data_IF_683279644461
#
_entry.id   IF_683279644461
#
_cell.length_a   1.000
_cell.length_b   1.000
_cell.length_c   1.000
_cell.angle_alpha   90.00
_cell.angle_beta   90.00
_cell.angle_gamma   90.00
#
_symmetry.space_group_name_H-M   'P 1'
#
loop_
_entity.id
_entity.type
_entity.pdbx_description
1 polymer ?
#
# COMPACT_ATOMS: atom_id res chain seq x y z
N UNK A 1 -10.25 -22.66 4.93
CA UNK A 1 -8.70 -22.53 4.82
C UNK A 1 -8.24 -20.82 5.22
N UNK A 2 -7.22 -21.13 5.87
CA UNK A 2 -6.50 -19.85 6.21
C UNK A 2 -6.64 -18.92 4.92
N UNK A 3 -6.78 -17.57 5.33
CA UNK A 3 -6.72 -16.82 4.33
C UNK A 3 -5.11 -16.27 3.82
N UNK A 4 -5.10 -15.66 2.76
CA UNK A 4 -3.70 -15.11 2.61
C UNK A 4 -3.77 -13.32 2.73
N UNK A 5 -2.70 -13.12 3.03
CA UNK A 5 -2.26 -11.54 3.36
C UNK A 5 -2.83 -10.89 2.31
N UNK A 6 -3.39 -10.82 1.33
CA UNK A 6 -3.54 -10.51 0.16
C UNK A 6 -5.29 -10.09 0.46
N UNK A 7 -5.17 -11.44 0.41
CA UNK A 7 -7.70 -11.54 0.61
C UNK A 7 -7.68 -10.41 2.14
N UNK A 8 -7.28 -10.66 3.22
CA UNK A 8 -7.20 -9.86 4.00
C UNK A 8 -7.11 -8.12 4.54
N UNK A 9 -6.79 -7.95 2.91
CA UNK A 9 -6.14 -6.36 2.74
C UNK A 9 -7.31 -5.90 1.76
N UNK A 10 -8.23 -7.24 0.76
CA UNK A 10 -9.25 -6.61 0.21
C UNK A 10 -10.94 -6.23 1.18
N UNK A 11 -11.00 -7.81 2.38
CA UNK A 11 -11.71 -7.76 2.98
C UNK A 11 -11.59 -7.31 4.76
N UNK A 12 -11.04 -6.07 4.62
CA UNK A 12 -10.47 -5.68 5.71
C UNK A 12 -12.19 -4.73 6.36
N UNK A 13 -13.20 -5.14 5.71
CA UNK A 13 -14.11 -4.71 6.16
C UNK A 13 -15.39 -5.18 6.21
N UNK A 14 -14.93 -6.78 5.97
CA UNK A 14 -15.85 -8.05 6.68
C UNK A 14 -15.71 -8.95 8.10
N UNK A 15 -16.53 -9.41 7.98
CA UNK A 15 -16.65 -9.89 9.50
C UNK A 15 -15.61 -10.61 9.94
N UNK A 16 -14.86 -10.65 11.34
CA UNK A 16 -13.59 -11.59 11.34
C UNK A 16 -14.32 -12.76 11.97
N UNK A 17 -13.91 -13.94 11.12
CA UNK A 17 -14.34 -15.07 12.24
C UNK A 17 -13.15 -16.19 11.71
N UNK A 18 -12.85 -16.72 13.23
CA UNK A 18 -12.07 -17.72 13.42
C UNK A 18 -12.13 -18.97 12.17
N UNK A 19 -11.27 -19.24 11.84
CA UNK A 19 -10.60 -20.48 10.82
C UNK A 19 -10.56 -22.34 11.74
N UNK A 20 -9.94 -21.78 12.64
CA UNK A 20 -9.07 -23.05 13.63
C UNK A 20 -9.54 -22.32 14.95
N UNK A 21 -9.70 -23.33 15.86
CA UNK A 21 -9.47 -23.26 17.62
C UNK A 21 -8.32 -22.22 17.49
N UNK A 22 -7.99 -20.99 18.25
CA UNK A 22 -6.99 -20.40 18.60
C UNK A 22 -7.35 -20.40 20.31
N UNK A 23 -5.59 -20.47 20.68
CA UNK A 23 -5.59 -20.55 21.96
C UNK A 23 -6.07 -18.83 22.98
N UNK A 24 -6.05 -18.99 24.09
CA UNK A 24 -6.32 -17.30 25.11
C UNK A 24 -4.88 -17.16 24.69
N UNK A 25 -4.56 -15.74 24.48
CA UNK A 25 -3.37 -14.80 24.71
C UNK A 25 -2.71 -15.00 23.14
N UNK A 26 -3.31 -15.69 22.28
CA UNK A 26 -2.67 -15.79 20.60
C UNK A 26 -2.79 -14.84 19.88
N UNK A 27 -2.04 -14.08 19.07
CA UNK A 27 -1.94 -12.86 18.40
C UNK A 27 -2.90 -13.44 17.04
N UNK A 28 -3.82 -12.43 16.83
CA UNK A 28 -4.60 -12.77 15.37
C UNK A 28 -3.60 -12.40 14.49
N UNK A 29 -3.12 -13.21 13.68
CA UNK A 29 -2.91 -12.91 12.15
C UNK A 29 -4.14 -13.43 10.92
N UNK A 30 -3.72 -13.06 10.11
CA UNK A 30 -4.73 -13.39 8.62
C UNK A 30 -4.83 -15.40 8.50
N UNK A 31 -4.08 -15.67 9.01
CA UNK A 31 -4.04 -17.46 8.94
C UNK A 31 -4.74 -18.11 10.13
N UNK A 32 -5.11 -17.12 11.35
CA UNK A 32 -6.20 -17.65 11.95
C UNK A 32 -7.78 -17.05 11.30
N UNK A 33 -7.92 -16.00 10.56
CA UNK A 33 -9.40 -15.70 10.08
C UNK A 33 -9.58 -16.74 8.71
N UNK A 34 -11.01 -17.17 9.09
CA UNK A 34 -11.42 -17.56 7.70
C UNK A 34 -12.10 -16.53 6.74
N UNK A 35 -12.20 -16.98 5.45
CA UNK A 35 -12.72 -16.31 4.55
C UNK A 35 -13.78 -15.99 4.17
N UNK A 36 -14.11 -14.29 4.11
CA UNK A 36 -15.62 -14.06 4.30
C UNK A 36 -16.19 -14.30 3.04
N UNK A 37 -15.76 -14.30 2.03
CA UNK A 37 -16.16 -15.07 0.50
C UNK A 37 -16.94 -16.03 0.74
N UNK A 38 -16.74 -16.92 1.17
CA UNK A 38 -17.28 -18.67 1.48
C UNK A 38 -18.44 -17.99 2.89
N UNK A 39 -18.34 -17.08 3.83
CA UNK A 39 -19.88 -16.96 4.60
C UNK A 39 -20.93 -17.48 3.95
N UNK A 40 -21.07 -16.57 2.94
CA UNK A 40 -22.76 -16.65 2.39
C UNK A 40 -23.28 -18.26 2.64
N UNK A 41 -22.33 -19.59 1.92
CA UNK A 41 -22.48 -20.64 1.76
C UNK A 41 -22.30 -21.26 3.36
N UNK A 42 -21.64 -20.65 4.15
CA UNK A 42 -21.92 -21.21 5.64
C UNK A 42 -23.10 -21.07 6.23
N UNK A 43 -23.70 -19.67 6.27
CA UNK A 43 -24.51 -19.04 6.55
C UNK A 43 -26.06 -19.71 6.07
N UNK A 44 -25.79 -20.16 4.48
CA UNK A 44 -27.01 -20.78 4.29
C UNK A 44 -27.16 -22.07 4.55
N UNK A 45 -25.94 -23.31 4.96
CA UNK A 45 -25.94 -24.41 5.18
C UNK A 45 -25.81 -24.24 6.91
N UNK A 46 -26.58 -23.35 7.87
CA UNK A 46 -26.63 -23.11 9.00
C UNK A 46 -25.18 -23.11 10.09
N UNK A 47 -24.19 -23.29 9.64
CA UNK A 47 -22.83 -23.57 10.28
C UNK A 47 -22.30 -22.44 11.43
N UNK A 48 -22.14 -21.30 10.28
CA UNK A 48 -21.97 -19.71 10.78
C UNK A 48 -23.14 -19.10 11.17
N UNK A 49 -23.16 -18.06 12.08
CA UNK A 49 -24.36 -17.16 12.65
C UNK A 49 -23.18 -16.14 12.43
N UNK A 50 -22.93 -15.02 11.82
CA UNK A 50 -22.52 -13.73 12.13
C UNK A 50 -23.31 -12.80 12.76
N UNK A 51 -23.05 -12.36 14.10
CA UNK A 51 -23.46 -11.10 14.75
C UNK A 51 -23.51 -9.58 14.21
N UNK A 52 -24.13 -8.69 14.24
CA UNK A 52 -24.04 -7.50 14.24
C UNK A 52 -22.63 -6.60 14.80
N UNK A 53 -22.40 -7.29 16.12
CA UNK A 53 -21.45 -6.91 16.96
C UNK A 53 -20.25 -7.59 16.71
N UNK A 54 -19.83 -8.35 15.09
CA UNK A 54 -18.89 -8.89 15.14
C UNK A 54 -17.64 -8.02 14.38
N UNK A 55 -16.45 -7.68 15.39
CA UNK A 55 -15.59 -6.75 14.93
C UNK A 55 -14.77 -7.39 13.26
N UNK A 56 -14.45 -6.26 12.57
CA UNK A 56 -13.67 -6.81 11.31
C UNK A 56 -12.26 -7.17 11.10
N UNK A 57 -12.20 -7.77 9.82
CA UNK A 57 -11.22 -8.60 9.79
C UNK A 57 -9.45 -7.40 9.86
N UNK A 58 -10.00 -6.16 9.57
CA UNK A 58 -8.81 -5.42 9.70
C UNK A 58 -8.51 -4.66 10.91
N UNK A 59 -9.73 -4.47 11.96
CA UNK A 59 -9.89 -4.62 13.44
C UNK A 59 -8.92 -5.27 14.08
N UNK A 60 -9.23 -6.73 14.08
CA UNK A 60 -8.73 -7.94 14.81
C UNK A 60 -7.47 -8.25 14.13
N UNK A 61 -6.70 -8.19 13.23
CA UNK A 61 -5.25 -8.76 13.11
C UNK A 61 -4.29 -7.83 13.66
N UNK A 62 -3.54 -8.73 14.26
CA UNK A 62 -2.86 -7.91 15.50
C UNK A 62 -3.45 -7.45 16.86
N UNK A 63 -4.36 -7.75 17.09
CA UNK A 63 -5.18 -8.18 18.57
C UNK A 63 -4.79 -9.57 18.96
N UNK A 64 -4.87 -9.51 20.48
CA UNK A 64 -4.78 -10.54 21.42
C UNK A 64 -6.26 -10.94 21.89
N UNK A 65 -6.27 -12.62 21.50
CA UNK A 65 -7.39 -13.21 22.65
C UNK A 65 -7.38 -13.54 23.92
N UNK A 66 -8.09 -12.94 24.52
CA UNK A 66 -8.42 -13.28 25.70
C UNK A 66 -8.80 -13.99 26.33
N UNK A 67 -9.53 -15.01 25.51
CA UNK A 67 -10.12 -16.36 25.88
C UNK A 67 -9.60 -17.44 24.58
N UNK A 68 -9.60 -18.66 24.72
CA UNK A 68 -9.91 -19.57 24.26
C UNK A 68 -11.43 -19.85 22.97
N UNK A 69 -11.20 -19.73 22.25
CA UNK A 69 -12.57 -20.09 21.22
C UNK A 69 -11.88 -20.78 19.75
N UNK A 70 -13.11 -21.63 19.62
CA UNK A 70 -13.31 -22.54 18.58
C UNK A 70 -13.72 -22.20 16.98
N UNK A 71 -13.23 -23.04 16.13
CA UNK A 71 -13.69 -22.60 14.83
C UNK A 71 -15.11 -22.01 14.64
N UNK A 72 -15.10 -20.94 13.93
CA UNK A 72 -16.20 -20.43 13.43
C UNK A 72 -16.80 -19.89 14.44
N UNK A 73 -16.12 -19.22 14.94
CA UNK A 73 -16.53 -18.38 16.19
C UNK A 73 -16.42 -16.70 15.43
N UNK A 74 -17.19 -15.88 15.27
CA UNK A 74 -17.15 -14.47 15.13
C UNK A 74 -16.42 -13.85 16.07
N UNK A 75 -15.16 -12.86 15.63
CA UNK A 75 -14.94 -12.17 16.96
C UNK A 75 -15.48 -10.85 17.04
N UNK A 76 -15.71 -10.93 18.77
CA UNK A 76 -16.51 -9.40 18.92
C UNK A 76 -15.10 -8.51 19.91
N UNK A 77 -15.85 -7.53 20.19
CA UNK A 77 -15.00 -6.90 21.42
C UNK A 77 -14.68 -7.60 22.55
N UNK A 78 -15.61 -8.61 23.04
CA UNK A 78 -15.57 -8.92 24.10
C UNK A 78 -14.56 -9.98 24.64
N UNK A 79 -13.98 -10.45 23.08
CA UNK A 79 -13.19 -11.63 22.88
C UNK A 79 -11.54 -11.25 22.67
N UNK A 80 -11.25 -10.02 22.28
CA UNK A 80 -10.21 -9.33 22.14
C UNK A 80 -9.42 -8.12 22.87
N UNK A 81 -8.34 -8.41 23.30
CA UNK A 81 -7.54 -7.01 23.37
C UNK A 81 -7.07 -6.68 22.61
N UNK A 82 -7.59 -5.51 22.68
CA UNK A 82 -6.83 -4.42 21.44
C UNK A 82 -6.29 -3.47 21.84
N UNK A 83 -4.95 -3.99 22.00
CA UNK A 83 -3.67 -3.35 22.60
C UNK A 83 -3.26 -1.87 22.07
N UNK A 84 -4.46 -0.61 22.87
CA UNK A 84 -4.55 0.25 22.75
C UNK A 84 -3.50 1.63 23.38
N UNK A 85 -2.18 0.78 22.87
CA UNK A 85 -1.15 1.44 23.45
C UNK A 85 -0.80 2.35 22.03
N UNK A 86 -1.11 3.12 21.26
CA UNK A 86 -1.17 4.14 20.36
C UNK A 86 -2.08 4.88 20.48
N UNK A 87 -2.24 5.99 21.20
CA UNK A 87 -3.39 7.02 21.26
C UNK A 87 -4.27 7.50 20.35
N UNK A 88 -5.47 7.41 21.07
CA UNK A 88 -6.80 8.14 21.40
C UNK A 88 -6.33 9.59 20.98
N UNK A 89 -6.88 10.41 20.12
CA UNK A 89 -7.22 11.55 20.16
C UNK A 89 -8.76 12.00 19.43
N UNK A 90 -9.60 11.94 20.24
CA UNK A 90 -10.84 13.29 19.44
C UNK A 90 -11.15 12.91 17.97
N UNK A 91 -12.57 12.91 18.13
CA UNK A 91 -13.49 13.85 17.38
C UNK A 91 -13.18 15.20 17.01
N UNK A 92 -13.21 15.11 15.62
CA UNK A 92 -13.95 16.01 14.93
C UNK A 92 -13.19 16.06 13.13
N UNK A 93 -13.69 16.52 12.30
CA UNK A 93 -13.72 16.65 10.90
C UNK A 93 -12.46 16.73 10.42
N UNK A 94 -11.98 16.42 9.10
CA UNK A 94 -11.30 16.74 7.58
C UNK A 94 -10.02 15.85 8.12
N UNK A 95 -9.66 14.92 6.66
CA UNK A 95 -8.41 14.50 6.05
C UNK A 95 -7.16 14.21 6.42
N UNK A 96 -6.60 13.36 6.26
CA UNK A 96 -5.31 13.07 6.21
C UNK A 96 -5.40 11.69 7.36
N UNK A 97 -4.54 10.44 7.13
CA UNK A 97 -3.32 9.87 5.84
C UNK A 97 -3.34 8.85 6.32
N UNK A 98 -4.10 7.75 5.33
CA UNK A 98 -4.11 6.76 5.11
C UNK A 98 -2.41 6.20 4.66
N UNK A 99 -1.59 5.95 5.85
CA UNK A 99 -0.46 5.20 6.12
C UNK A 99 -0.11 4.42 4.60
N UNK A 100 0.52 5.08 3.54
CA UNK A 100 1.14 4.15 2.56
C UNK A 100 2.12 3.11 2.37
N UNK A 101 1.32 1.54 2.61
CA UNK A 101 1.81 0.51 2.39
C UNK A 101 2.93 0.92 1.31
N UNK A 102 4.96 0.35 1.40
CA UNK A 102 5.33 0.56 0.91
C UNK A 102 5.34 1.92 -0.07
N UNK A 103 6.12 2.89 0.01
CA UNK A 103 5.78 4.54 -0.68
C UNK A 103 7.01 4.21 -1.49
N UNK A 104 7.92 3.77 -2.12
CA UNK A 104 9.32 3.55 -2.42
C UNK A 104 9.25 2.61 -4.08
N UNK A 105 7.70 1.73 -3.83
CA UNK A 105 7.41 0.94 -5.17
C UNK A 105 6.75 1.84 -6.09
N UNK A 106 7.32 1.21 -7.58
CA UNK A 106 6.28 2.22 -8.59
C UNK A 106 4.61 1.69 -8.45
N UNK A 107 4.41 3.12 -8.93
CA UNK A 107 3.07 3.41 -9.39
C UNK A 107 2.27 2.95 -10.65
N UNK A 108 1.56 1.81 -9.81
CA UNK A 108 0.52 1.33 -10.97
C UNK A 108 -0.86 1.42 -10.88
N UNK A 109 -1.63 1.45 -11.96
CA UNK A 109 -3.26 2.06 -11.63
C UNK A 109 -4.22 1.23 -11.64
N UNK A 110 -4.49 0.87 -10.43
CA UNK A 110 -5.32 -0.25 -10.26
C UNK A 110 -6.77 -0.10 -10.97
N UNK A 111 -7.34 0.79 -11.19
CA UNK A 111 -8.35 1.48 -12.11
C UNK A 111 -8.04 2.49 -13.33
N UNK A 112 -9.11 2.22 -13.83
CA UNK A 112 -8.80 3.38 -14.85
C UNK A 112 -9.58 5.12 -14.61
N UNK A 113 -8.11 6.12 -14.88
CA UNK A 113 -9.05 7.02 -14.42
C UNK A 113 -9.01 8.16 -15.60
N UNK A 114 -9.83 9.28 -15.40
CA UNK A 114 -9.94 10.30 -16.64
C UNK A 114 -8.82 11.36 -16.20
N UNK A 115 -8.70 11.86 -17.32
CA UNK A 115 -8.05 13.30 -17.18
C UNK A 115 -8.46 14.30 -16.22
N UNK A 116 -7.19 14.85 -15.55
CA UNK A 116 -7.82 15.75 -14.53
C UNK A 116 -7.92 15.09 -13.10
N UNK A 117 -8.17 13.79 -12.95
CA UNK A 117 -8.68 13.13 -11.64
C UNK A 117 -7.37 13.21 -10.90
N UNK A 118 -7.42 13.50 -9.71
CA UNK A 118 -6.31 13.12 -8.67
C UNK A 118 -6.20 11.90 -8.07
N UNK A 119 -5.02 11.36 -8.30
CA UNK A 119 -4.46 10.09 -8.30
C UNK A 119 -4.22 9.69 -6.12
N UNK A 120 -5.28 8.66 -5.58
CA UNK A 120 -5.27 8.31 -4.68
C UNK A 120 -4.46 7.27 -4.03
N UNK A 121 -4.44 6.59 -3.03
CA UNK A 121 -3.70 5.36 -2.43
C UNK A 121 -4.43 4.23 -2.93
N UNK A 122 -5.53 4.72 -2.82
CA UNK A 122 -6.94 3.19 -3.50
C UNK A 122 -6.64 3.07 -5.00
N UNK A 123 -6.52 3.71 -6.12
CA UNK A 123 -6.14 3.92 -6.96
C UNK A 123 -5.08 3.27 -7.38
N UNK A 124 -4.10 2.93 -6.99
CA UNK A 124 -2.52 2.32 -7.00
C UNK A 124 -2.80 1.09 -6.57
N UNK A 125 -1.69 0.46 -7.93
CA UNK A 125 -1.96 -1.31 -7.68
C UNK A 125 -0.99 -1.74 -6.42
N UNK A 126 -1.17 -2.83 -6.30
CA UNK A 126 -0.03 -3.34 -4.72
C UNK A 126 1.05 -4.17 -5.33
N UNK A 127 2.11 -3.75 -4.88
CA UNK A 127 3.39 -3.80 -5.50
C UNK A 127 3.63 -5.92 -5.24
N UNK A 128 3.05 -6.37 -4.49
CA UNK A 128 2.79 -7.90 -4.59
C UNK A 128 2.85 -8.56 -5.99
N UNK A 129 1.51 -7.84 -6.77
CA UNK A 129 1.17 -8.83 -8.19
C UNK A 129 1.90 -8.00 -9.15
N UNK A 130 3.02 -7.30 -8.71
CA UNK A 130 3.74 -6.84 -10.11
C UNK A 130 4.43 -7.69 -10.46
N UNK A 131 5.05 -9.11 -9.79
CA UNK A 131 5.77 -10.25 -10.56
C UNK A 131 4.79 -11.18 -11.57
N UNK A 132 3.37 -11.11 -10.82
CA UNK A 132 2.59 -12.16 -11.49
C UNK A 132 1.82 -11.11 -13.08
N UNK A 133 2.35 -10.06 -13.02
CA UNK A 133 1.76 -9.31 -13.74
C UNK A 133 2.74 -8.83 -15.20
N UNK A 134 3.95 -8.44 -14.43
CA UNK A 134 5.11 -8.72 -15.69
C UNK A 134 5.31 -9.92 -16.29
N UNK A 135 4.62 -11.23 -15.44
CA UNK A 135 5.03 -12.72 -16.43
C UNK A 135 3.85 -12.91 -17.30
N UNK A 136 2.70 -12.58 -17.20
CA UNK A 136 1.45 -11.87 -18.03
C UNK A 136 1.64 -11.02 -18.77
N UNK A 137 2.55 -10.40 -19.00
CA UNK A 137 3.04 -9.05 -19.84
C UNK A 137 2.41 -7.82 -20.11
N UNK A 138 1.31 -7.49 -18.55
CA UNK A 138 0.72 -6.87 -18.83
C UNK A 138 0.89 -5.50 -18.23
N UNK A 139 2.01 -5.79 -17.38
CA UNK A 139 2.72 -4.37 -17.12
C UNK A 139 4.17 -4.62 -17.32
N UNK A 140 5.00 -3.16 -17.35
CA UNK A 140 6.35 -2.96 -17.32
C UNK A 140 6.98 -2.21 -16.36
N UNK A 141 7.72 -2.20 -15.86
CA UNK A 141 8.37 -1.43 -14.52
C UNK A 141 9.65 -0.80 -15.29
N UNK A 142 9.73 -0.23 -15.68
CA UNK A 142 11.08 0.35 -16.48
C UNK A 142 11.89 1.82 -14.88
N UNK A 143 13.07 2.33 -15.12
CA UNK A 143 13.14 3.12 -14.73
C UNK A 143 12.86 3.96 -14.64
N UNK A 144 11.72 4.49 -15.47
CA UNK A 144 10.89 5.70 -15.25
C UNK A 144 10.02 5.89 -14.85
N UNK A 145 9.14 4.89 -14.37
CA UNK A 145 8.00 4.78 -13.89
C UNK A 145 8.01 5.32 -12.03
N UNK A 146 7.25 6.21 -11.87
CA UNK A 146 7.30 6.74 -10.62
C UNK A 146 6.96 6.36 -9.46
N UNK A 147 7.20 5.94 -8.30
CA UNK A 147 6.76 5.71 -7.08
C UNK A 147 5.29 6.34 -6.69
N UNK A 148 5.01 4.89 -5.56
CA UNK A 148 3.82 5.45 -5.21
C UNK A 148 3.60 7.07 -4.76
N UNK A 149 4.58 7.03 -3.59
CA UNK A 149 4.54 8.64 -3.20
C UNK A 149 4.59 9.42 -3.62
N UNK A 150 4.99 9.55 -5.02
CA UNK A 150 5.34 10.67 -5.68
C UNK A 150 4.14 11.15 -6.75
N UNK A 151 3.53 9.86 -7.03
CA UNK A 151 2.16 10.21 -7.86
C UNK A 151 0.90 10.56 -7.36
N UNK A 152 0.82 10.37 -5.44
CA UNK A 152 -0.38 10.37 -4.86
C UNK A 152 -0.66 12.16 -4.99
N UNK A 153 -1.70 12.34 -5.02
CA UNK A 153 -1.95 13.76 -4.69
C UNK A 153 -1.60 14.32 -5.84
N UNK A 154 -1.39 13.84 -7.21
CA UNK A 154 -0.89 14.34 -8.58
C UNK A 154 -2.25 14.26 -9.45
N UNK A 155 -2.49 15.10 -10.66
CA UNK A 155 -3.72 14.80 -11.37
C UNK A 155 -2.92 14.74 -12.51
N UNK A 156 -3.95 13.40 -13.19
CA UNK A 156 -3.54 13.07 -14.68
C UNK A 156 -3.81 14.04 -15.98
N UNK A 157 -3.15 13.91 -16.46
CA UNK A 157 -2.94 14.84 -17.81
C UNK A 157 -3.51 14.35 -19.24
N UNK A 158 -3.98 13.21 -19.07
CA UNK A 158 -4.97 12.27 -19.84
C UNK A 158 -5.25 11.06 -19.74
N UNK A 159 -6.62 10.45 -19.98
CA UNK A 159 -7.48 9.49 -19.82
C UNK A 159 -6.01 8.08 -19.73
N UNK A 160 -6.27 7.67 -18.99
CA UNK A 160 -5.51 6.32 -18.36
C UNK A 160 -5.97 5.12 -18.18
N UNK A 161 -5.71 3.68 -18.68
CA UNK A 161 -6.37 2.70 -18.79
C UNK A 161 -5.50 2.06 -17.36
N UNK A 162 -6.40 0.63 -16.35
CA UNK A 162 -6.14 -0.06 -15.65
C UNK A 162 -4.80 -0.82 -15.68
N UNK A 163 -3.94 -0.79 -14.99
CA UNK A 163 -2.99 -1.49 -15.30
C UNK A 163 -1.77 -0.80 -15.77
N UNK A 164 -1.87 0.78 -16.00
CA UNK A 164 -0.42 1.58 -16.44
C UNK A 164 0.38 1.89 -15.54
N UNK A 165 1.38 1.75 -15.61
CA UNK A 165 2.38 2.39 -14.85
C UNK A 165 2.39 3.84 -15.41
N UNK A 166 2.65 4.65 -14.29
CA UNK A 166 2.89 6.29 -14.70
C UNK A 166 4.24 6.65 -14.43
N UNK A 167 4.37 7.60 -15.46
CA UNK A 167 5.51 8.49 -15.48
C UNK A 167 5.38 9.61 -15.62
N UNK A 168 6.10 10.51 -15.07
CA UNK A 168 5.95 12.02 -15.13
C UNK A 168 5.20 12.52 -16.09
N UNK A 169 5.07 11.95 -17.70
CA UNK A 169 4.66 12.59 -18.77
C UNK A 169 3.17 12.69 -18.74
N UNK A 170 2.90 11.68 -17.55
CA UNK A 170 1.41 11.50 -17.53
C UNK A 170 0.82 11.94 -16.56
N UNK A 171 1.44 12.70 -15.37
CA UNK A 171 0.98 13.46 -14.28
C UNK A 171 1.25 15.14 -14.46
N UNK A 172 0.51 15.99 -13.69
CA UNK A 172 0.50 17.22 -13.50
C UNK A 172 0.93 17.60 -12.21
N UNK A 173 2.51 17.59 -11.90
CA UNK A 173 2.78 18.09 -10.69
C UNK A 173 2.61 19.37 -9.90
N UNK A 174 1.36 19.80 -9.26
CA UNK A 174 1.40 20.79 -8.77
C UNK A 174 2.56 20.95 -7.32
N UNK A 175 3.61 21.83 -7.58
CA UNK A 175 4.54 22.30 -7.10
C UNK A 175 4.32 22.13 -5.58
N UNK A 176 4.28 21.29 -4.95
CA UNK A 176 5.03 21.35 -3.29
C UNK A 176 5.53 20.28 -3.17
N UNK A 177 6.56 19.76 -3.28
CA UNK A 177 7.61 19.15 -2.37
C UNK A 177 8.04 17.84 -2.80
N UNK A 178 8.54 16.80 -3.71
CA UNK A 178 10.31 17.11 -3.55
C UNK A 178 11.05 17.07 -5.07
N UNK A 179 11.34 18.35 -5.12
CA UNK A 179 12.30 18.11 -6.39
C UNK A 179 13.97 17.58 -5.74
N UNK A 180 14.24 16.44 -5.77
CA UNK A 180 15.77 16.07 -5.81
C UNK A 180 16.32 16.70 -6.90
N UNK A 181 15.85 18.09 -7.25
CA UNK A 181 16.94 18.59 -7.99
C UNK A 181 18.37 18.51 -7.36
N UNK A 182 19.10 17.57 -8.50
CA UNK A 182 20.36 16.95 -8.36
C UNK A 182 20.90 19.02 -8.91
N UNK A 183 21.54 19.37 -7.38
CA UNK A 183 22.38 20.57 -7.90
C UNK A 183 23.75 20.34 -8.14
N UNK A 184 24.23 19.81 -9.34
CA UNK A 184 25.61 20.36 -9.83
C UNK A 184 26.22 21.35 -9.68
N UNK A 185 27.14 21.30 -8.56
CA UNK A 185 27.93 22.69 -8.95
C UNK A 185 29.23 22.36 -10.17
N UNK A 186 29.19 23.43 -10.79
CA UNK A 186 29.81 22.99 -11.83
C UNK A 186 30.98 23.72 -12.20
N UNK A 187 32.20 23.39 -11.73
CA UNK A 187 33.35 23.80 -11.57
C UNK A 187 34.05 23.92 -12.61
N UNK A 188 34.57 24.68 -13.92
CA UNK A 188 35.25 24.76 -14.80
C UNK A 188 36.85 24.54 -14.15
N UNK A 189 37.37 23.88 -14.69
CA UNK A 189 39.11 23.67 -14.53
C UNK A 189 39.78 25.16 -15.49
N UNK A 190 40.50 26.02 -14.99
CA UNK A 190 41.01 26.84 -16.23
C UNK A 190 41.77 26.48 -17.49
N UNK A 191 41.48 25.31 -17.92
CA UNK A 191 42.13 25.02 -19.26
C UNK A 191 40.75 24.34 -20.03
N UNK A 192 39.30 24.43 -19.27
CA UNK A 192 38.08 24.15 -20.31
C UNK A 192 38.23 22.74 -21.43
N UNK A 193 38.80 21.95 -20.75
CA UNK A 193 38.85 20.85 -21.74
C UNK A 193 38.10 19.43 -20.40
N UNK A 194 37.26 19.74 -19.49
CA UNK A 194 36.79 18.41 -18.53
C UNK A 194 35.94 19.19 -17.67
N UNK A 195 34.48 18.84 -17.52
CA UNK A 195 33.74 19.21 -17.01
C UNK A 195 33.52 18.19 -15.82
N UNK A 196 34.14 18.08 -14.79
CA UNK A 196 34.04 18.06 -13.25
C UNK A 196 32.35 17.66 -12.36
N UNK A 197 32.55 16.70 -12.16
CA UNK A 197 31.10 17.13 -11.33
C UNK A 197 31.32 16.20 -10.29
N UNK A 198 30.95 16.82 -9.00
CA UNK A 198 31.18 16.75 -7.79
C UNK A 198 29.39 16.04 -7.16
N UNK A 199 29.06 14.92 -6.26
CA UNK A 199 28.06 14.60 -6.02
C UNK A 199 28.26 14.61 -4.60
N UNK A 200 27.28 15.15 -4.03
CA UNK A 200 27.32 15.47 -2.46
C UNK A 200 27.18 14.69 -1.59
N UNK A 201 25.96 13.46 -2.15
CA UNK A 201 26.01 12.24 -1.17
C UNK A 201 26.79 11.37 -1.27
N UNK A 202 27.53 11.03 -2.25
CA UNK A 202 28.22 9.98 -2.20
C UNK A 202 29.63 10.11 -1.93
N UNK A 203 30.17 9.56 -1.16
CA UNK A 203 31.76 9.58 -0.30
C UNK A 203 32.80 9.57 -1.78
N UNK A 204 33.43 11.08 -2.39
CA UNK A 204 34.45 11.03 -3.18
C UNK A 204 34.04 10.75 -4.93
N UNK A 205 32.80 10.38 -5.31
CA UNK A 205 32.49 10.06 -6.58
C UNK A 205 32.98 11.46 -7.65
N UNK A 206 34.13 11.33 -8.56
CA UNK A 206 34.43 12.89 -9.73
C UNK A 206 33.94 12.04 -11.13
N UNK A 207 32.87 12.37 -11.61
CA UNK A 207 32.61 12.06 -12.82
C UNK A 207 33.16 13.59 -14.03
N UNK A 208 34.65 12.99 -14.43
CA UNK A 208 34.69 13.72 -15.54
C UNK A 208 34.40 13.41 -17.06
N UNK A 209 33.79 14.52 -17.71
CA UNK A 209 33.45 14.42 -18.96
C UNK A 209 34.32 15.05 -19.65
N UNK A 210 35.29 14.30 -21.40
CA UNK A 210 36.20 15.42 -21.42
C UNK A 210 35.17 16.25 -22.69
N UNK A 211 35.59 17.70 -22.87
CA UNK A 211 34.28 18.33 -23.44
C UNK A 211 35.15 18.75 -24.59
N UNK A 212 34.44 18.01 -25.76
CA UNK A 212 34.65 18.13 -27.27
C UNK A 212 34.23 19.15 -28.14
#
# INVERSE_FOLDING_TARGET
MSMSAEHAEELKDEPAVVCCRTEEGTILGVENLEDPDIFPDMMESGLLTIPDNSLKVGQVIGSKLIKTIDSLTPISSDIVEVDKTGEKSNRDSKVEKRKLNLPQEKAVLKYNLKKGDIIKPEDLENPMHFEKYEDSLLIKLDNKVLTREEVIGTKLKEDVVALTSLNISMIERTDKKVSKTFSFDTEVDGSGRFLSLKIKEGKGIYIELPFR
#
